data_IF_297253728113
#
_entry.id   IF_297253728113
#
_cell.length_a   1.000
_cell.length_b   1.000
_cell.length_c   1.000
_cell.angle_alpha   90.00
_cell.angle_beta   90.00
_cell.angle_gamma   90.00
#
_symmetry.space_group_name_H-M   'P 1'
#
loop_
_entity.id
_entity.type
_entity.pdbx_description
1 polymer ?
#
# COMPACT_ATOMS: atom_id res chain seq x y z
N UNK A 1 -6.82 24.14 12.69
CA UNK A 1 -5.57 24.87 11.27
C UNK A 1 -4.87 23.43 11.29
N UNK A 2 -5.06 23.34 9.81
CA UNK A 2 -3.98 22.33 9.34
C UNK A 2 -2.55 22.54 9.43
N UNK A 3 -2.43 21.54 9.76
CA UNK A 3 -0.71 21.19 10.18
C UNK A 3 0.26 20.90 8.79
N UNK A 4 0.95 21.50 8.70
CA UNK A 4 1.80 22.44 7.39
C UNK A 4 3.16 21.63 8.01
N UNK A 5 3.84 20.68 6.86
CA UNK A 5 4.95 20.04 7.12
C UNK A 5 5.93 20.38 6.07
N UNK A 6 6.88 20.98 6.25
CA UNK A 6 7.87 21.45 5.42
C UNK A 6 9.07 20.42 4.70
N UNK A 7 8.68 19.70 3.30
CA UNK A 7 9.27 18.84 2.72
C UNK A 7 10.37 19.08 1.32
N UNK A 8 11.68 19.44 1.98
CA UNK A 8 12.19 19.57 0.81
C UNK A 8 12.21 18.80 -0.47
N UNK A 9 12.35 19.09 -1.60
CA UNK A 9 12.27 18.58 -2.63
C UNK A 9 13.04 19.07 -3.66
N UNK A 10 14.10 18.21 -3.95
CA UNK A 10 14.90 18.03 -5.17
C UNK A 10 14.27 17.58 -6.61
N UNK A 11 14.02 18.79 -7.63
CA UNK A 11 13.49 18.90 -8.58
C UNK A 11 14.35 18.39 -9.53
N UNK A 12 14.17 17.45 -10.25
CA UNK A 12 15.44 16.43 -11.08
C UNK A 12 15.22 16.93 -12.15
N UNK A 13 13.91 17.26 -13.13
CA UNK A 13 13.61 17.37 -14.28
C UNK A 13 12.80 19.38 -13.86
N UNK A 14 13.82 20.02 -14.38
CA UNK A 14 13.24 21.36 -14.38
C UNK A 14 11.53 22.04 -14.89
N UNK A 15 11.75 21.01 -16.05
CA UNK A 15 10.89 21.62 -17.13
C UNK A 15 9.35 21.30 -16.24
N UNK A 16 8.88 20.03 -15.47
CA UNK A 16 8.03 19.64 -15.21
C UNK A 16 7.96 20.15 -13.74
N UNK A 17 6.70 20.41 -13.32
CA UNK A 17 6.08 20.92 -12.06
C UNK A 17 6.38 20.18 -10.49
N UNK A 18 6.30 20.83 -9.52
CA UNK A 18 6.94 20.21 -8.38
C UNK A 18 5.50 19.73 -7.64
N UNK A 19 5.05 18.51 -7.38
CA UNK A 19 4.16 17.78 -6.70
C UNK A 19 3.15 19.03 -6.16
N UNK A 20 2.13 19.04 -6.54
CA UNK A 20 1.09 20.60 -5.75
C UNK A 20 -0.55 19.81 -5.71
N UNK A 21 -1.38 20.06 -4.85
CA UNK A 21 -2.58 19.89 -5.08
C UNK A 21 -3.50 21.15 -5.83
N UNK A 22 -4.47 19.77 -6.42
CA UNK A 22 -5.42 20.84 -7.22
C UNK A 22 -5.92 21.95 -6.72
N UNK A 23 -6.85 21.21 -5.41
CA UNK A 23 -7.59 22.31 -4.80
C UNK A 23 -7.38 22.28 -3.36
N UNK A 24 -7.92 23.88 -2.59
CA UNK A 24 -7.74 23.64 -0.96
C UNK A 24 -8.24 22.22 -0.47
N UNK A 25 -7.32 21.91 0.67
CA UNK A 25 -8.50 20.61 1.41
C UNK A 25 -8.16 19.20 0.36
N UNK A 26 -7.34 19.15 -0.74
CA UNK A 26 -6.83 17.95 -1.40
C UNK A 26 -5.93 17.18 -0.14
N UNK A 27 -5.76 15.89 -0.25
CA UNK A 27 -4.82 15.23 0.54
C UNK A 27 -3.85 14.99 -0.12
N UNK A 28 -3.88 14.12 -1.68
CA UNK A 28 -2.75 13.99 -2.29
C UNK A 28 -2.27 14.93 -3.16
N UNK A 29 -0.86 15.36 -3.03
CA UNK A 29 0.07 16.24 -4.30
C UNK A 29 0.20 15.60 -5.37
N UNK A 30 -0.37 15.76 -6.91
CA UNK A 30 -0.53 15.50 -7.95
C UNK A 30 1.22 15.28 -8.25
N UNK A 31 1.50 13.97 -9.21
CA UNK A 31 2.93 13.19 -9.42
C UNK A 31 2.45 13.30 -11.27
N UNK A 32 3.81 13.71 -11.79
CA UNK A 32 3.83 13.63 -13.21
C UNK A 32 4.50 12.59 -13.78
N UNK A 33 4.26 12.29 -15.04
CA UNK A 33 5.28 11.70 -15.54
C UNK A 33 6.50 12.56 -16.35
N UNK A 34 7.66 11.86 -16.54
CA UNK A 34 8.80 12.82 -16.94
C UNK A 34 8.97 12.02 -17.84
N UNK A 35 8.66 10.88 -18.75
CA UNK A 35 8.47 10.68 -20.06
C UNK A 35 7.72 9.84 -20.66
N UNK A 36 7.58 9.58 -21.67
CA UNK A 36 6.63 8.99 -22.32
C UNK A 36 6.51 7.60 -21.78
N UNK A 37 5.41 7.11 -21.90
CA UNK A 37 5.27 5.65 -21.76
C UNK A 37 4.10 5.03 -22.31
N UNK A 38 4.50 3.59 -23.49
CA UNK A 38 2.65 3.05 -23.13
C UNK A 38 2.87 2.42 -22.83
N UNK A 39 1.66 1.30 -22.13
CA UNK A 39 1.67 0.09 -21.47
C UNK A 39 0.61 -0.92 -22.13
N UNK A 40 1.01 -1.55 -22.87
CA UNK A 40 0.46 -2.66 -23.28
C UNK A 40 -0.90 -3.77 -22.19
N UNK A 41 -1.90 -4.10 -22.51
CA UNK A 41 -2.88 -4.50 -21.90
C UNK A 41 -2.17 -5.91 -20.73
N UNK A 42 -2.14 -5.60 -19.47
CA UNK A 42 -1.52 -6.46 -18.64
C UNK A 42 -0.03 -5.81 -18.34
N UNK A 43 0.38 -4.73 -19.46
CA UNK A 43 1.43 -4.36 -19.05
C UNK A 43 2.28 -3.39 -17.86
N UNK A 44 3.27 -3.18 -17.41
CA UNK A 44 3.31 -2.39 -16.90
C UNK A 44 5.12 -1.94 -16.74
N UNK A 45 5.18 -0.43 -16.26
CA UNK A 45 6.14 0.12 -16.28
C UNK A 45 6.82 0.80 -14.72
N UNK A 46 7.96 1.03 -14.83
CA UNK A 46 8.73 2.25 -13.85
C UNK A 46 8.63 3.70 -14.48
N UNK A 47 8.09 4.67 -14.18
CA UNK A 47 7.58 5.99 -14.72
C UNK A 47 8.33 6.64 -13.99
N UNK A 48 9.32 7.12 -14.28
CA UNK A 48 9.84 8.49 -13.19
C UNK A 48 9.15 9.94 -13.31
N UNK A 49 9.14 10.72 -12.45
CA UNK A 49 8.63 11.52 -12.02
C UNK A 49 9.27 13.19 -11.78
N UNK A 50 10.65 13.19 -12.04
CA UNK A 50 11.91 14.31 -11.94
C UNK A 50 11.55 14.85 -10.79
N UNK A 51 11.50 13.93 -9.13
CA UNK A 51 11.40 14.59 -8.11
C UNK A 51 12.08 13.33 -7.30
N UNK A 52 12.62 14.16 -6.01
CA UNK A 52 13.09 13.79 -5.22
C UNK A 52 12.80 14.46 -3.87
N UNK A 53 12.46 13.68 -2.69
CA UNK A 53 12.30 14.46 -2.04
C UNK A 53 12.74 13.74 -0.03
N UNK A 54 12.94 14.92 0.82
CA UNK A 54 13.30 14.53 2.15
C UNK A 54 12.17 14.56 3.11
N UNK A 55 11.33 13.67 3.22
CA UNK A 55 10.68 13.62 4.26
C UNK A 55 11.57 13.51 5.65
N UNK A 56 10.53 14.24 6.65
CA UNK A 56 11.07 14.33 8.14
C UNK A 56 10.97 12.80 8.71
N UNK A 57 11.49 12.83 9.41
CA UNK A 57 11.57 11.58 10.54
C UNK A 57 10.14 11.74 11.42
N UNK A 58 9.10 10.25 11.42
CA UNK A 58 8.30 10.15 11.69
C UNK A 58 6.89 10.30 10.31
N UNK A 59 7.54 10.79 9.29
CA UNK A 59 6.26 10.78 8.18
C UNK A 59 6.75 9.99 7.38
N UNK A 60 5.83 9.48 6.72
CA UNK A 60 5.59 8.99 5.41
C UNK A 60 4.99 9.27 4.53
N UNK A 61 5.59 9.03 3.12
CA UNK A 61 5.11 9.32 1.51
C UNK A 61 4.34 8.00 0.91
N UNK A 62 2.83 8.55 1.08
CA UNK A 62 2.32 7.53 0.11
C UNK A 62 2.06 7.28 -1.34
N UNK A 63 2.40 6.86 -2.28
CA UNK A 63 2.20 7.15 -3.44
C UNK A 63 0.65 6.33 -3.84
N UNK A 64 -0.41 6.93 -4.13
CA UNK A 64 -1.63 6.35 -4.34
C UNK A 64 -2.20 6.37 -6.22
N UNK A 65 -2.73 5.31 -6.73
CA UNK A 65 -3.37 5.41 -7.65
C UNK A 65 -4.53 7.05 -7.76
N UNK A 66 -4.50 7.25 -9.33
CA UNK A 66 -5.57 8.23 -9.86
C UNK A 66 -6.68 7.47 -9.81
N UNK A 67 -8.01 7.94 -9.12
CA UNK A 67 -9.31 7.45 -9.89
C UNK A 67 -9.65 7.57 -11.16
N UNK A 68 -8.94 8.74 -11.85
CA UNK A 68 -9.35 9.31 -13.28
C UNK A 68 -8.93 7.99 -14.30
N UNK A 69 -7.47 7.80 -14.02
CA UNK A 69 -6.95 6.99 -14.65
C UNK A 69 -6.78 5.53 -14.50
N UNK A 70 -7.63 5.26 -13.32
CA UNK A 70 -8.64 3.76 -13.14
C UNK A 70 -9.55 3.67 -13.59
N UNK A 71 -10.28 4.85 -14.05
CA UNK A 71 -12.24 4.35 -13.87
C UNK A 71 -11.68 4.56 -15.46
N UNK A 72 -10.82 5.29 -16.28
CA UNK A 72 -10.99 5.54 -17.39
C UNK A 72 -9.95 4.33 -18.47
N UNK A 73 -8.69 4.68 -18.14
CA UNK A 73 -7.59 3.97 -18.68
C UNK A 73 -7.53 2.27 -18.32
N UNK A 74 -8.42 1.84 -17.08
CA UNK A 74 -8.23 0.46 -15.98
C UNK A 74 -6.13 0.63 -15.64
N UNK A 75 -5.46 2.04 -15.82
CA UNK A 75 -4.71 1.84 -14.91
C UNK A 75 -4.35 2.10 -13.55
N UNK A 76 -3.55 1.59 -12.93
CA UNK A 76 -3.05 2.04 -11.54
C UNK A 76 -1.82 1.82 -11.18
N UNK A 77 -1.05 2.10 -9.73
CA UNK A 77 -0.45 1.95 -9.31
C UNK A 77 0.05 0.51 -8.57
N UNK A 78 1.02 -0.58 -9.19
CA UNK A 78 0.77 -1.93 -9.11
C UNK A 78 0.73 -2.11 -7.35
N UNK A 79 1.91 -1.24 -7.03
CA UNK A 79 2.57 -1.57 -5.47
C UNK A 79 1.76 -0.76 -4.35
N UNK A 80 0.22 -0.32 -4.71
CA UNK A 80 -0.18 1.08 -3.87
C UNK A 80 -0.91 0.09 -2.87
N UNK A 81 -0.63 1.36 -1.63
CA UNK A 81 0.10 2.33 -1.34
C UNK A 81 1.57 2.13 -1.54
N UNK A 82 1.91 3.04 -2.82
CA UNK A 82 3.97 2.95 -3.02
C UNK A 82 4.62 3.56 -1.70
N UNK A 83 5.05 2.93 -0.91
CA UNK A 83 6.15 3.65 0.42
C UNK A 83 7.03 4.28 -0.43
N UNK A 84 7.29 5.54 0.72
CA UNK A 84 8.53 6.73 0.22
C UNK A 84 8.74 6.37 1.67
N UNK A 85 9.73 6.06 2.07
CA UNK A 85 10.13 5.97 3.46
C UNK A 85 11.02 7.62 3.56
N UNK A 86 11.10 8.38 4.88
CA UNK A 86 12.17 9.48 5.76
C UNK A 86 13.53 9.46 5.03
N UNK A 87 14.21 8.35 4.75
CA UNK A 87 15.72 7.98 4.57
C UNK A 87 15.85 7.50 3.12
N UNK A 88 14.81 7.68 2.44
CA UNK A 88 14.90 7.93 0.94
C UNK A 88 15.21 8.89 0.27
N UNK A 89 16.10 9.01 -0.45
CA UNK A 89 16.49 10.17 -1.18
C UNK A 89 16.86 10.31 -2.39
N UNK A 90 16.04 9.27 -3.46
CA UNK A 90 16.15 8.74 -4.93
C UNK A 90 15.22 9.30 -5.01
N UNK A 91 14.97 9.44 -6.53
CA UNK A 91 13.62 9.65 -7.75
C UNK A 91 11.87 8.86 -7.38
N UNK A 92 11.20 9.49 -6.91
CA UNK A 92 10.55 8.82 -6.69
C UNK A 92 9.60 8.06 -8.27
N UNK A 93 10.02 6.67 -8.24
CA UNK A 93 9.62 6.28 -9.53
C UNK A 93 8.20 5.48 -8.93
N UNK A 94 7.05 5.59 -9.98
CA UNK A 94 5.45 5.36 -10.12
C UNK A 94 5.30 3.96 -11.11
N UNK A 95 5.41 2.93 -10.12
CA UNK A 95 5.00 1.40 -11.10
C UNK A 95 3.64 1.34 -11.20
N UNK A 96 3.31 1.36 -12.75
CA UNK A 96 1.82 1.90 -13.23
C UNK A 96 2.30 -0.27 -13.79
N UNK A 97 0.79 -0.12 -14.02
CA UNK A 97 -0.10 -1.05 -14.56
C UNK A 97 -1.10 -0.92 -15.36
N UNK A 98 -1.01 -1.40 -16.46
CA UNK A 98 -2.44 -1.45 -17.26
C UNK A 98 -3.52 -2.79 -16.77
N UNK A 99 -4.57 -2.68 -16.01
CA UNK A 99 -5.54 -3.76 -15.82
C UNK A 99 -6.38 -3.71 -17.33
N UNK A 100 -6.45 -2.79 -18.24
CA UNK A 100 -7.91 -3.14 -19.78
C UNK A 100 -7.11 -4.75 -20.24
N UNK A 101 -7.59 -5.15 -20.79
CA UNK A 101 -7.88 -6.48 -21.53
C UNK A 101 -7.25 -6.56 -22.78
N UNK A 102 -7.83 -5.39 -23.35
CA UNK A 102 -7.84 -5.18 -24.94
C UNK A 102 -7.29 -4.14 -25.66
N UNK A 103 -6.76 -2.31 -24.81
CA UNK A 103 -6.95 -1.57 -25.18
C UNK A 103 -4.77 -1.17 -24.33
N UNK A 104 -4.29 -0.38 -25.27
CA UNK A 104 -2.71 0.05 -24.35
C UNK A 104 -3.03 1.22 -23.75
N UNK A 105 -2.67 1.64 -22.65
CA UNK A 105 -2.66 2.81 -22.23
C UNK A 105 -1.50 3.65 -22.34
N UNK A 106 -1.70 4.71 -23.19
CA UNK A 106 -0.36 5.63 -23.30
C UNK A 106 -0.40 7.22 -22.21
N UNK A 107 0.51 6.79 -21.54
CA UNK A 107 1.26 8.39 -21.06
C UNK A 107 2.25 9.21 -21.72
N UNK A 108 1.93 10.13 -21.72
CA UNK A 108 3.15 11.26 -22.37
C UNK A 108 3.35 12.07 -20.57
N UNK A 109 4.78 12.62 -20.96
CA UNK A 109 5.73 13.29 -20.41
C UNK A 109 4.15 14.67 -19.84
N UNK A 110 4.20 14.76 -18.42
CA UNK A 110 3.76 15.75 -17.53
C UNK A 110 2.73 15.48 -17.69
N UNK A 111 2.10 14.28 -17.95
CA UNK A 111 0.44 13.69 -17.55
C UNK A 111 0.55 13.37 -16.01
N UNK A 112 -0.58 13.71 -15.00
CA UNK A 112 -0.70 12.90 -13.84
C UNK A 112 -0.62 11.90 -13.71
N UNK A 113 0.01 11.09 -13.08
CA UNK A 113 0.45 9.42 -12.78
C UNK A 113 -0.54 8.72 -11.72
N UNK A 114 0.39 9.78 -10.71
CA UNK A 114 0.11 9.40 -9.18
C UNK A 114 -0.27 10.73 -8.44
N UNK A 115 -0.45 10.21 -7.06
CA UNK A 115 -0.75 11.83 -5.89
C UNK A 115 0.06 10.69 -5.08
N UNK A 116 0.89 11.74 -4.14
CA UNK A 116 1.59 11.81 -2.91
C UNK A 116 0.41 11.95 -1.46
N UNK A 117 0.36 11.57 -0.58
CA UNK A 117 0.07 11.82 0.10
C UNK A 117 1.09 11.70 1.28
N UNK A 118 1.38 13.01 2.23
CA UNK A 118 2.48 13.08 3.25
C UNK A 118 1.55 12.80 4.93
N UNK A 119 2.08 11.80 5.37
CA UNK A 119 1.14 11.49 6.70
C UNK A 119 1.93 10.89 8.00
N UNK A 120 1.50 11.30 9.02
CA UNK A 120 2.78 11.37 10.39
C UNK A 120 2.29 9.32 10.38
N UNK A 121 3.59 8.91 10.79
CA UNK A 121 3.72 7.54 10.84
C UNK A 121 3.95 7.01 12.21
N UNK A 122 3.61 5.55 12.93
CA UNK A 122 4.10 5.46 14.47
C UNK A 122 5.08 4.16 14.23
N UNK A 123 6.38 4.12 14.61
CA UNK A 123 7.06 2.87 14.83
C UNK A 123 6.53 1.99 15.63
N UNK A 124 6.26 1.31 15.28
CA UNK A 124 5.97 -0.23 16.11
C UNK A 124 6.98 -0.78 16.86
N UNK A 125 7.22 -1.51 18.04
CA UNK A 125 8.07 -1.80 19.12
C UNK A 125 7.58 -3.45 18.93
N UNK A 126 7.94 -4.53 18.38
CA UNK A 126 7.17 -6.15 18.18
C UNK A 126 7.99 -6.56 19.36
N UNK A 127 6.99 -6.80 20.19
CA UNK A 127 7.29 -8.05 21.48
C UNK A 127 6.75 -9.45 21.15
N UNK A 128 7.79 -10.25 21.13
CA UNK A 128 7.02 -11.35 21.21
C UNK A 128 6.69 -11.59 22.38
N UNK A 129 5.03 -12.41 22.34
CA UNK A 129 4.74 -12.82 23.41
C UNK A 129 4.13 -14.47 23.06
N UNK A 130 3.99 -15.24 24.28
CA UNK A 130 3.27 -16.28 23.73
C UNK A 130 1.81 -16.72 23.41
N UNK A 131 1.22 -15.55 23.90
CA UNK A 131 -0.30 -15.51 23.52
C UNK A 131 -0.69 -13.90 23.39
N UNK A 132 -1.57 -13.91 22.39
CA UNK A 132 -2.15 -12.44 22.41
C UNK A 132 -3.15 -12.35 23.50
N UNK A 133 -3.16 -11.19 23.75
CA UNK A 133 -4.61 -10.71 24.40
C UNK A 133 -5.45 -10.94 23.90
N UNK A 134 -6.70 -11.67 24.36
CA UNK A 134 -8.14 -11.69 24.28
C UNK A 134 -8.91 -10.23 23.67
N UNK A 135 -9.77 -10.59 22.66
CA UNK A 135 -10.76 -9.96 21.18
C UNK A 135 -12.25 -10.55 21.34
N UNK A 136 -13.18 -9.58 21.22
CA UNK A 136 -14.46 -9.63 21.03
C UNK A 136 -14.11 -10.48 19.50
N UNK A 137 -13.51 -9.96 18.86
CA UNK A 137 -13.39 -10.52 18.00
C UNK A 137 -12.12 -11.99 17.67
N UNK A 138 -11.45 -11.90 17.88
CA UNK A 138 -10.79 -13.56 18.64
C UNK A 138 -10.35 -13.79 16.98
N UNK A 139 -10.05 -14.81 16.08
CA UNK A 139 -9.31 -14.90 14.78
C UNK A 139 -10.42 -14.58 13.76
N UNK A 140 -11.73 -14.09 13.95
CA UNK A 140 -12.16 -13.98 13.11
C UNK A 140 -11.78 -13.10 11.90
N UNK A 141 -11.87 -13.00 10.61
CA UNK A 141 -11.03 -12.72 9.50
C UNK A 141 -12.33 -12.73 8.11
N UNK A 142 -11.67 -12.28 7.64
CA UNK A 142 -12.50 -12.88 5.89
C UNK A 142 -14.03 -12.91 5.97
N UNK A 143 -14.64 -11.77 6.02
CA UNK A 143 -15.65 -11.59 5.58
C UNK A 143 -16.93 -12.01 7.51
N UNK A 144 -16.11 -12.21 8.39
CA UNK A 144 -16.72 -12.67 9.40
C UNK A 144 -17.88 -11.69 10.23
N UNK A 145 -17.83 -10.65 9.73
CA UNK A 145 -18.48 -9.14 9.70
C UNK A 145 -20.08 -9.33 8.41
N UNK A 146 -20.07 -10.54 7.82
CA UNK A 146 -20.86 -10.59 6.61
C UNK A 146 -21.02 -9.53 5.93
N UNK A 147 -21.97 -9.17 4.71
CA UNK A 147 -21.97 -7.98 3.98
C UNK A 147 -22.18 -8.40 2.66
N UNK A 148 -21.82 -10.00 2.05
CA UNK A 148 -22.45 -10.39 1.01
C UNK A 148 -22.92 -11.93 0.80
N UNK A 149 -24.64 -11.43 0.02
CA UNK A 149 -24.74 -12.55 0.52
C UNK A 149 -24.62 -14.11 -0.32
N UNK A 150 -24.00 -14.53 -0.99
CA UNK A 150 -23.31 -15.59 -0.86
C UNK A 150 -21.71 -16.04 -0.80
N UNK A 151 -21.37 -15.34 0.42
CA UNK A 151 -19.87 -15.84 1.45
C UNK A 151 -20.59 -17.08 2.03
N UNK A 152 -20.40 -18.63 1.79
CA UNK A 152 -20.01 -19.10 2.56
C UNK A 152 -18.77 -19.08 3.52
N UNK A 153 -18.88 -19.02 4.86
CA UNK A 153 -17.74 -19.22 5.46
C UNK A 153 -16.97 -20.62 5.12
N UNK A 154 -15.50 -19.87 5.21
CA UNK A 154 -14.59 -21.30 4.84
C UNK A 154 -14.89 -22.46 6.02
N UNK A 155 -15.18 -23.68 5.77
CA UNK A 155 -15.59 -24.92 6.98
C UNK A 155 -13.93 -24.79 7.82
N UNK A 156 -15.15 -24.94 9.03
CA UNK A 156 -14.08 -24.54 10.37
C UNK A 156 -12.53 -25.45 10.03
N UNK A 157 -12.09 -24.98 10.11
CA UNK A 157 -10.51 -26.28 10.53
C UNK A 157 -10.31 -26.60 11.58
N UNK A 158 -11.13 -27.43 11.38
CA UNK A 158 -11.51 -28.49 12.84
C UNK A 158 -9.51 -28.20 13.71
N UNK A 159 -9.64 -27.95 15.04
CA UNK A 159 -8.37 -28.28 16.11
C UNK A 159 -7.58 -29.74 15.29
N UNK A 160 -6.53 -29.93 15.04
CA UNK A 160 -5.45 -30.82 14.55
C UNK A 160 -5.54 -31.09 16.28
N UNK A 161 -6.29 -32.14 16.14
CA UNK A 161 -6.10 -32.99 18.00
C UNK A 161 -4.93 -33.57 18.09
N UNK A 162 -3.63 -32.93 18.95
CA UNK A 162 -2.19 -33.73 18.88
C UNK A 162 -2.36 -34.93 19.50
N UNK A 163 -1.89 -35.91 18.51
CA UNK A 163 -2.22 -37.39 18.66
C UNK A 163 -0.78 -37.68 19.81
N UNK A 164 -0.04 -36.54 20.43
CA UNK A 164 0.74 -37.12 21.82
C UNK A 164 0.51 -36.66 23.21
N UNK A 165 -1.43 -35.82 23.11
CA UNK A 165 -1.27 -36.31 24.20
C UNK A 165 -1.96 -37.26 25.24
N UNK A 166 -1.86 -38.25 24.51
CA UNK A 166 -2.93 -39.46 25.54
C UNK A 166 -1.48 -40.54 26.22
N UNK A 167 -0.66 -40.47 26.68
CA UNK A 167 0.58 -41.15 27.35
C UNK A 167 1.28 -41.28 28.27
N UNK A 168 0.21 -40.86 29.42
CA UNK A 168 0.75 -40.67 31.05
C UNK A 168 -0.22 -41.61 32.05
N UNK A 169 -0.70 -42.52 31.86
CA UNK A 169 -0.84 -43.45 33.06
C UNK A 169 0.11 -43.89 34.16
N UNK A 170 0.44 -43.27 35.10
CA UNK A 170 1.00 -44.09 36.23
C UNK A 170 0.05 -45.18 36.69
N UNK A 171 1.46 -46.21 36.37
CA UNK A 171 1.57 -47.61 37.00
C UNK A 171 1.80 -47.43 38.40
N UNK A 172 1.23 -47.65 39.79
CA UNK A 172 1.28 -47.45 40.99
C UNK A 172 1.62 -49.05 41.40
N UNK A 173 2.95 -49.54 41.57
CA UNK A 173 3.54 -50.35 42.07
C UNK A 173 3.72 -50.60 43.81
N UNK A 174 2.59 -51.30 44.17
CA UNK A 174 2.83 -51.98 45.73
C UNK A 174 3.67 -52.89 45.78
N UNK A 175 4.66 -52.68 46.75
CA UNK A 175 5.52 -53.44 47.41
C UNK A 175 6.39 -53.10 48.26
#
# INVERSE_FOLDING_TARGET
MTHVVPVPVRQLDPELPLPAYAHPGDAGADLVAAADVELPPGGRALVPTGVALALPEGYVGLVHPRSGLAARLGVTVLNAPGTVDAGYRGEILVNLINHDRDTPAKISRGDRIAQLVVQRVERADFQPVAELPGSRRGAGGHGSTGGHAGLVPPPSTGRREDPDRAGGQTEEVAG
#
